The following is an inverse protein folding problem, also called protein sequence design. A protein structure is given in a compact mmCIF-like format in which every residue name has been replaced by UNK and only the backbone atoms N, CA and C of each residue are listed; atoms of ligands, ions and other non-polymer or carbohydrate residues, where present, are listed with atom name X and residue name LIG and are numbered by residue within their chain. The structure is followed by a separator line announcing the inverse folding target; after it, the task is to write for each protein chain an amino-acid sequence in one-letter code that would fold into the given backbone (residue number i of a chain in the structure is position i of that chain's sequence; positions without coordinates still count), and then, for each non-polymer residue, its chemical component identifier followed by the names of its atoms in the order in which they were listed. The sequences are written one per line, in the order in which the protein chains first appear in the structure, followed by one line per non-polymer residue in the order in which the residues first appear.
data_IF_742659927387
#
_entry.id   IF_742659927387
#
_cell.length_a   1.000
_cell.length_b   1.000
_cell.length_c   1.000
_cell.angle_alpha   90.00
_cell.angle_beta   90.00
_cell.angle_gamma   90.00
#
_symmetry.space_group_name_H-M   'P 1'
#
loop_
_entity.id
_entity.type
_entity.pdbx_description
1 polymer ?
#
# COMPACT_ATOMS: atom_id res chain seq x y z
N UNK A 1 -5.45 14.78 27.05
CA UNK A 1 -6.30 15.11 25.76
C UNK A 1 -6.16 15.49 24.65
N UNK A 2 -5.61 16.86 24.59
CA UNK A 2 -5.30 17.28 23.24
C UNK A 2 -4.31 17.04 22.28
N UNK A 3 -3.68 16.28 23.11
CA UNK A 3 -2.41 15.05 22.21
C UNK A 3 -3.23 14.45 21.14
N UNK A 4 -4.16 13.66 21.12
CA UNK A 4 -4.60 12.89 20.12
C UNK A 4 -5.08 13.58 18.89
N UNK A 5 -4.98 14.41 18.68
CA UNK A 5 -5.35 15.33 17.61
C UNK A 5 -4.27 15.96 16.77
N UNK A 6 -3.07 15.87 17.87
CA UNK A 6 -1.82 16.39 16.64
C UNK A 6 -0.88 15.14 16.65
N UNK A 7 -0.92 14.25 15.22
CA UNK A 7 -0.31 13.28 14.69
C UNK A 7 -1.07 12.63 13.73
N UNK A 8 -0.19 11.51 13.66
CA UNK A 8 -0.76 10.20 13.05
C UNK A 8 -1.72 9.50 13.88
N UNK A 9 -3.34 9.30 12.83
CA UNK A 9 -4.19 8.81 13.21
C UNK A 9 -4.67 7.60 12.85
N UNK A 10 -3.59 7.24 11.96
CA UNK A 10 -3.62 5.56 11.64
C UNK A 10 -2.14 4.98 10.99
N UNK A 11 -1.54 3.59 11.68
CA UNK A 11 -0.68 3.30 11.37
C UNK A 11 -0.25 2.47 10.55
N UNK A 12 0.61 1.73 10.21
CA UNK A 12 1.14 1.17 9.38
C UNK A 12 1.78 -0.27 10.40
N UNK A 13 1.24 -1.30 11.30
CA UNK A 13 1.83 -2.65 11.35
C UNK A 13 2.45 -4.01 10.08
N UNK A 14 3.52 -3.88 10.16
CA UNK A 14 4.06 -5.16 9.33
C UNK A 14 4.66 -6.44 9.88
N UNK A 15 4.06 -7.54 9.05
CA UNK A 15 4.82 -9.01 9.46
C UNK A 15 5.41 -9.88 8.56
N UNK A 16 6.11 -10.09 8.42
CA UNK A 16 6.48 -11.05 7.49
C UNK A 16 6.70 -12.33 7.50
N UNK A 17 5.83 -13.63 7.17
CA UNK A 17 5.90 -14.92 7.95
C UNK A 17 7.28 -15.87 6.91
N UNK A 18 7.47 -16.39 7.81
CA UNK A 18 8.58 -17.42 7.00
C UNK A 18 8.44 -18.64 7.04
N UNK A 19 7.46 -19.46 7.67
CA UNK A 19 6.94 -20.90 7.72
C UNK A 19 8.36 -21.86 8.66
N UNK A 20 8.53 -20.45 9.71
CA UNK A 20 9.45 -21.07 10.76
C UNK A 20 8.40 -21.14 12.35
N UNK A 21 7.78 -21.94 12.87
CA UNK A 21 6.77 -21.77 13.65
C UNK A 21 7.20 -20.77 14.88
N UNK A 22 8.51 -21.38 14.89
CA UNK A 22 9.05 -20.35 16.51
C UNK A 22 9.00 -18.60 16.03
N UNK A 23 9.45 -18.60 14.80
CA UNK A 23 9.66 -16.75 14.14
C UNK A 23 8.17 -16.18 14.48
N UNK A 24 7.81 -16.97 13.15
CA UNK A 24 6.10 -16.52 13.06
C UNK A 24 5.24 -16.52 14.50
N UNK A 25 5.32 -17.44 15.55
CA UNK A 25 4.82 -16.97 16.91
C UNK A 25 5.46 -15.60 17.41
N UNK A 26 6.37 -15.70 17.45
CA UNK A 26 7.40 -14.31 18.46
C UNK A 26 6.31 -12.82 17.26
N UNK A 27 6.51 -13.05 16.31
CA UNK A 27 5.20 -11.80 15.27
C UNK A 27 4.38 -11.72 15.32
N UNK A 28 3.61 -13.30 16.04
CA UNK A 28 2.10 -13.29 16.10
C UNK A 28 2.07 -12.52 17.55
N UNK A 29 2.74 -13.01 18.37
CA UNK A 29 2.79 -11.94 19.52
C UNK A 29 2.96 -10.72 20.00
N UNK A 30 3.93 -10.28 19.07
CA UNK A 30 4.52 -9.07 19.30
C UNK A 30 2.77 -8.15 18.65
N UNK A 31 2.88 -9.01 17.31
CA UNK A 31 1.49 -7.74 16.61
C UNK A 31 0.35 -8.07 17.73
N UNK A 32 0.19 -8.78 18.79
CA UNK A 32 -1.11 -9.28 19.24
C UNK A 32 -0.78 -8.19 20.75
N UNK A 33 0.61 -8.15 21.30
CA UNK A 33 0.64 -6.90 22.44
C UNK A 33 0.15 -5.24 21.21
N UNK A 34 0.94 -4.79 20.39
CA UNK A 34 0.19 -3.83 19.28
C UNK A 34 -0.72 -3.39 19.55
N UNK A 35 -1.87 -4.39 18.78
CA UNK A 35 -3.32 -4.17 18.96
C UNK A 35 -4.03 -3.95 20.25
N UNK A 36 -3.45 -4.77 21.14
CA UNK A 36 -4.11 -3.90 22.42
C UNK A 36 -3.57 -2.89 22.85
N UNK A 37 -2.88 -2.47 22.80
CA UNK A 37 -2.50 -1.12 22.92
C UNK A 37 -2.84 -0.51 22.11
N UNK A 38 -3.09 -0.32 20.48
CA UNK A 38 -3.62 0.66 19.96
C UNK A 38 -5.63 0.33 19.98
N UNK A 39 -5.61 -0.66 20.61
CA UNK A 39 -7.29 -0.62 20.87
C UNK A 39 -7.22 0.35 22.13
N UNK A 40 -6.48 0.24 23.33
CA UNK A 40 -6.74 0.91 24.49
C UNK A 40 -6.79 1.87 24.29
N UNK A 41 -5.82 3.00 22.94
CA UNK A 41 -5.32 3.92 23.02
C UNK A 41 -6.21 4.57 21.56
N UNK A 42 -7.47 3.98 21.24
CA UNK A 42 -8.09 4.14 20.05
C UNK A 42 -7.43 4.15 19.00
N UNK A 43 -6.31 3.84 18.77
CA UNK A 43 -5.19 4.11 17.39
C UNK A 43 -5.79 3.09 16.13
N UNK A 44 -5.91 3.57 14.85
CA UNK A 44 -6.00 2.48 13.84
C UNK A 44 -5.23 2.49 13.66
N UNK A 45 -5.17 0.95 12.81
CA UNK A 45 -3.74 0.23 12.02
C UNK A 45 -4.35 -0.32 10.71
N UNK A 46 -3.23 -0.39 9.66
CA UNK A 46 -3.61 -1.26 8.99
C UNK A 46 -2.67 -2.16 8.89
N UNK A 47 -2.85 -3.79 8.60
CA UNK A 47 -1.60 -4.86 8.69
C UNK A 47 -1.02 -5.09 7.24
N UNK A 48 0.47 -4.81 7.08
CA UNK A 48 1.11 -5.21 6.19
C UNK A 48 1.42 -6.43 6.46
N UNK A 49 1.09 -7.57 5.16
CA UNK A 49 1.74 -8.87 5.09
C UNK A 49 2.53 -9.41 4.10
N UNK A 50 3.69 -9.74 4.33
CA UNK A 50 5.08 -10.25 3.51
C UNK A 50 4.45 -11.92 3.24
N UNK A 51 5.48 -11.55 2.24
CA UNK A 51 6.07 -13.46 2.12
C UNK A 51 7.25 -13.49 2.50
N UNK A 52 7.54 -14.63 2.82
CA UNK A 52 8.66 -15.39 3.33
C UNK A 52 10.18 -14.30 2.66
N UNK A 53 10.92 -14.24 3.41
CA UNK A 53 12.14 -13.15 2.76
C UNK A 53 13.58 -14.78 2.71
N UNK A 54 13.04 -15.66 3.30
CA UNK A 54 14.03 -16.39 2.94
C UNK A 54 13.43 -17.35 1.59
N UNK A 55 14.35 -17.48 0.73
CA UNK A 55 14.16 -18.90 -0.29
C UNK A 55 13.49 -20.15 -0.40
N UNK A 56 12.93 -20.58 -0.56
CA UNK A 56 12.31 -22.24 -0.87
C UNK A 56 12.08 -22.25 0.40
N UNK A 57 11.73 -21.77 1.11
CA UNK A 57 10.53 -21.70 3.05
C UNK A 57 9.08 -22.30 2.33
N UNK A 58 8.43 -21.53 1.34
CA UNK A 58 7.13 -21.96 0.55
C UNK A 58 6.85 -21.92 -0.73
N UNK A 59 6.75 -23.45 -1.54
CA UNK A 59 6.47 -23.33 -2.77
C UNK A 59 6.12 -22.37 -3.72
N UNK A 60 6.41 -21.91 -4.73
CA UNK A 60 5.50 -20.89 -5.16
C UNK A 60 4.30 -20.96 -5.62
N UNK A 61 3.37 -22.13 -5.64
CA UNK A 61 2.25 -22.66 -6.24
C UNK A 61 1.53 -22.37 -5.11
N UNK A 62 2.11 -22.65 -3.56
CA UNK A 62 1.30 -22.60 -2.25
C UNK A 62 1.11 -21.42 -2.01
N UNK A 63 2.39 -20.52 -2.51
CA UNK A 63 2.70 -19.26 -1.43
C UNK A 63 1.30 -18.07 -1.34
N UNK A 64 0.64 -18.17 -2.31
CA UNK A 64 -0.98 -17.49 -1.70
C UNK A 64 -1.63 -18.30 -0.80
N UNK A 65 -1.92 -19.20 -0.52
CA UNK A 65 -2.68 -20.29 0.36
C UNK A 65 -1.84 -20.22 1.65
N UNK A 66 -0.65 -20.29 1.70
CA UNK A 66 0.33 -20.24 3.03
C UNK A 66 -0.43 -18.80 3.45
N UNK A 67 -0.45 -17.15 2.38
CA UNK A 67 -0.59 -16.06 3.37
C UNK A 67 -1.59 -15.85 3.43
N UNK A 68 -2.56 -16.14 3.13
CA UNK A 68 -4.34 -16.26 3.36
C UNK A 68 -4.47 -17.09 4.85
N UNK A 69 -3.86 -18.27 4.56
CA UNK A 69 -3.70 -19.12 6.31
C UNK A 69 -3.08 -18.40 7.43
N UNK A 70 -2.37 -17.87 6.87
CA UNK A 70 -1.34 -16.83 8.09
C UNK A 70 -2.20 -15.73 8.54
N UNK A 71 -2.71 -14.95 7.59
CA UNK A 71 -3.87 -13.93 7.72
C UNK A 71 -4.38 -14.28 8.84
N UNK A 72 -5.45 -15.52 8.12
CA UNK A 72 -6.58 -16.11 8.82
C UNK A 72 -6.43 -16.59 10.38
N UNK A 73 -4.74 -17.56 10.56
CA UNK A 73 -4.71 -17.34 12.07
C UNK A 73 -4.66 -16.26 12.80
N UNK A 74 -4.09 -15.11 12.29
CA UNK A 74 -3.16 -14.04 12.90
C UNK A 74 -4.68 -13.07 13.43
N UNK A 75 -5.39 -13.04 12.60
CA UNK A 75 -6.96 -12.46 12.84
C UNK A 75 -7.85 -13.20 13.49
N UNK A 76 -7.87 -14.52 13.43
CA UNK A 76 -8.93 -15.42 14.17
C UNK A 76 -9.28 -14.98 15.70
N UNK A 77 -10.01 -15.19 15.76
CA UNK A 77 -10.61 -14.43 17.39
C UNK A 77 -10.33 -12.89 17.93
N UNK A 78 -10.17 -12.61 17.11
CA UNK A 78 -9.62 -10.57 16.75
C UNK A 78 -11.24 -10.02 16.72
N UNK A 79 -11.38 -9.91 17.60
CA UNK A 79 -12.42 -8.45 17.76
C UNK A 79 -12.71 -7.50 17.08
N UNK A 80 -13.92 -6.88 16.29
CA UNK A 80 -14.13 -5.59 15.81
C UNK A 80 -12.73 -4.46 16.39
N UNK A 81 -13.00 -4.01 17.26
CA UNK A 81 -12.39 -2.88 17.97
C UNK A 81 -10.55 -3.05 17.78
N UNK A 82 -10.02 -4.28 17.72
CA UNK A 82 -8.62 -4.61 17.45
C UNK A 82 -8.29 -5.14 16.03
N UNK A 83 -9.20 -5.31 15.04
CA UNK A 83 -8.94 -5.52 14.09
C UNK A 83 -7.85 -4.41 12.83
N UNK A 84 -7.57 -4.58 12.13
CA UNK A 84 -6.75 -3.83 10.92
C UNK A 84 -8.16 -3.00 10.11
N UNK A 85 -7.89 -1.74 10.02
CA UNK A 85 -9.03 -0.98 8.69
C UNK A 85 -9.44 -1.50 7.31
N UNK A 86 -7.89 -2.21 7.28
CA UNK A 86 -7.20 -3.21 6.00
C UNK A 86 -6.23 -3.61 5.77
N UNK A 87 -6.09 -4.55 4.99
CA UNK A 87 -4.43 -5.40 4.34
C UNK A 87 -3.98 -4.87 3.85
N UNK A 88 -2.80 -4.82 3.52
CA UNK A 88 -1.50 -4.51 2.92
C UNK A 88 -1.01 -5.79 2.18
N UNK A 89 -1.36 -6.38 1.33
CA UNK A 89 -0.72 -7.39 0.60
C UNK A 89 0.27 -7.52 -0.52
N UNK A 90 0.81 -8.39 -1.52
CA UNK A 90 1.20 -8.85 -2.51
C UNK A 90 -0.08 -9.34 -3.01
N UNK A 91 -0.32 -9.40 -4.19
CA UNK A 91 -1.48 -10.34 -5.19
C UNK A 91 -0.90 -11.51 -5.45
N UNK A 92 -1.31 -12.66 -5.23
CA UNK A 92 -1.05 -13.76 -5.73
C UNK A 92 -2.30 -14.28 -6.13
N UNK A 93 -2.37 -13.44 -7.06
CA UNK A 93 -3.71 -13.58 -8.28
C UNK A 93 -5.08 -14.10 -7.72
N UNK A 94 -5.81 -14.39 -8.60
CA UNK A 94 -7.08 -14.72 -8.69
C UNK A 94 -7.72 -15.47 -7.54
N UNK A 95 -7.33 -16.48 -7.33
CA UNK A 95 -7.95 -17.50 -6.74
C UNK A 95 -7.62 -17.42 -5.25
N UNK A 96 -6.21 -17.07 -5.05
CA UNK A 96 -5.98 -16.57 -3.72
C UNK A 96 -6.79 -15.19 -2.99
N UNK A 97 -7.44 -14.21 -3.81
CA UNK A 97 -7.38 -12.95 -3.72
C UNK A 97 -9.11 -13.07 -3.13
N UNK A 98 -10.03 -14.13 -4.16
CA UNK A 98 -11.46 -14.92 -4.14
C UNK A 98 -11.06 -15.45 -3.05
N UNK A 99 -10.16 -16.73 -2.39
CA UNK A 99 -10.23 -17.15 -1.42
C UNK A 99 -10.81 -15.82 -0.24
N UNK A 100 -9.30 -15.09 0.18
CA UNK A 100 -9.79 -14.14 1.40
C UNK A 100 -10.59 -13.63 1.24
N UNK A 101 -10.93 -12.52 0.28
CA UNK A 101 -11.80 -11.79 0.52
C UNK A 101 -13.56 -12.63 0.41
N UNK A 102 -13.77 -14.03 0.22
CA UNK A 102 -15.32 -15.00 0.24
C UNK A 102 -14.61 -15.43 2.05
N UNK A 103 -13.72 -15.53 2.73
CA UNK A 103 -13.52 -16.12 3.77
C UNK A 103 -14.14 -15.15 4.97
N UNK A 104 -14.03 -13.52 4.85
CA UNK A 104 -14.37 -12.56 5.56
C UNK A 104 -14.57 -11.14 5.01
N UNK A 105 -16.19 -11.19 4.41
CA UNK A 105 -16.35 -10.22 3.91
C UNK A 105 -16.68 -8.79 4.41
N UNK A 106 -15.87 -8.38 5.76
CA UNK A 106 -15.66 -7.75 6.34
C UNK A 106 -14.52 -7.20 6.16
N UNK A 107 -13.14 -7.91 5.98
CA UNK A 107 -11.80 -7.48 5.70
C UNK A 107 -11.81 -6.91 4.31
N UNK A 108 -11.14 -5.46 4.51
CA UNK A 108 -11.16 -4.83 3.45
C UNK A 108 -9.60 -5.28 3.06
N UNK A 109 -9.17 -6.24 2.01
CA UNK A 109 -8.41 -6.44 1.16
C UNK A 109 -7.79 -5.50 0.14
N UNK A 110 -6.10 -5.02 0.73
CA UNK A 110 -5.37 -4.07 -0.11
C UNK A 110 -4.09 -4.52 -0.77
N UNK A 111 -3.83 -4.40 -1.87
CA UNK A 111 -2.69 -4.79 -2.72
C UNK A 111 -1.54 -3.87 -2.52
N UNK A 112 -0.67 -4.26 -2.19
CA UNK A 112 1.13 -3.93 -2.50
C UNK A 112 1.37 -3.18 -3.79
N UNK A 113 2.27 -2.15 -4.64
CA UNK A 113 2.65 -2.27 -5.97
C UNK A 113 3.62 -3.06 -6.29
N UNK A 114 4.54 -3.37 -5.12
CA UNK A 114 6.06 -3.69 -6.00
C UNK A 114 6.63 -2.87 -6.40
N UNK A 115 7.86 -3.20 -7.12
CA UNK A 115 8.81 -2.51 -7.72
C UNK A 115 7.91 -1.47 -8.69
N UNK A 116 8.62 -0.99 -9.39
CA UNK A 116 8.46 0.27 -10.36
C UNK A 116 7.26 -0.46 -11.93
N UNK A 117 8.17 -1.52 -12.22
CA UNK A 117 7.72 -1.92 -13.35
C UNK A 117 7.36 -0.82 -14.85
N UNK A 118 6.78 -1.64 -15.67
CA UNK A 118 5.86 -0.99 -16.47
C UNK A 118 4.72 -0.06 -16.06
N UNK A 119 4.06 1.19 -16.69
CA UNK A 119 2.68 1.86 -16.62
C UNK A 119 2.08 0.48 -16.50
N UNK A 120 2.10 -0.35 -17.73
CA UNK A 120 0.85 -1.45 -17.62
C UNK A 120 0.77 -2.52 -16.89
N UNK A 121 2.57 -2.44 -15.98
CA UNK A 121 2.28 -3.33 -14.90
C UNK A 121 1.41 -2.80 -13.37
N UNK A 122 1.15 -1.90 -13.29
CA UNK A 122 0.91 -0.97 -12.83
C UNK A 122 -0.47 -0.62 -12.81
N UNK A 123 -0.90 -0.16 -13.87
CA UNK A 123 -2.52 -0.36 -14.59
C UNK A 123 -3.09 -1.66 -14.16
N UNK A 124 -2.42 -2.78 -14.67
CA UNK A 124 -3.21 -3.84 -14.86
C UNK A 124 -3.16 -4.55 -13.63
N UNK A 125 -2.65 -4.19 -12.79
CA UNK A 125 -2.34 -4.83 -11.41
C UNK A 125 -3.35 -4.30 -10.90
N UNK A 126 -3.91 -3.07 -10.89
CA UNK A 126 -4.96 -2.21 -10.27
C UNK A 126 -6.24 -3.09 -10.69
N UNK A 127 -6.33 -3.38 -11.96
CA UNK A 127 -7.68 -3.78 -13.01
C UNK A 127 -7.84 -5.33 -11.91
N UNK A 128 -6.95 -6.07 -12.09
CA UNK A 128 -6.81 -7.15 -11.44
C UNK A 128 -7.58 -7.95 -10.05
N UNK A 129 -6.41 -6.68 -9.20
CA UNK A 129 -6.71 -6.74 -8.03
C UNK A 129 -8.68 -6.62 -7.72
N UNK A 130 -8.90 -5.25 -8.16
CA UNK A 130 -10.11 -4.90 -8.41
C UNK A 130 -11.38 -5.84 -8.52
N UNK A 131 -11.03 -6.51 -9.62
CA UNK A 131 -11.80 -7.57 -10.24
C UNK A 131 -12.09 -8.64 -9.40
N UNK A 132 -10.54 -9.18 -8.41
CA UNK A 132 -10.64 -9.86 -7.92
C UNK A 132 -11.43 -9.66 -6.65
N UNK A 133 -12.04 -8.68 -6.19
CA UNK A 133 -12.43 -8.46 -4.84
C UNK A 133 -11.36 -7.85 -3.92
N UNK A 134 -10.53 -7.07 -4.56
CA UNK A 134 -9.25 -6.24 -3.32
C UNK A 134 -10.20 -4.62 -3.81
N UNK A 135 -9.95 -4.17 -2.76
CA UNK A 135 -10.67 -2.77 -2.61
C UNK A 135 -9.58 -1.51 -2.40
N UNK A 136 -8.29 -1.54 -2.39
CA UNK A 136 -7.47 -0.97 -1.65
C UNK A 136 -6.04 -0.99 -2.53
N UNK A 137 -5.80 -0.35 -3.28
CA UNK A 137 -4.10 -0.29 -4.15
C UNK A 137 -3.41 0.65 -3.00
N UNK A 138 -2.19 -0.20 -2.63
CA UNK A 138 -1.13 0.92 -2.13
C UNK A 138 0.20 0.95 -2.86
N UNK A 139 0.36 1.77 -3.66
CA UNK A 139 1.23 1.71 -5.01
C UNK A 139 2.48 3.00 -4.22
N UNK A 140 3.83 2.56 -3.82
CA UNK A 140 4.34 3.55 -3.59
C UNK A 140 5.56 4.06 -5.10
N UNK A 141 6.53 3.14 -5.43
CA UNK A 141 7.72 2.93 -6.39
C UNK A 141 6.98 3.35 -7.66
N UNK A 142 5.79 2.49 -8.01
CA UNK A 142 5.08 2.82 -9.14
C UNK A 142 4.54 3.99 -9.67
N UNK A 143 4.16 4.95 -8.46
CA UNK A 143 4.01 6.33 -8.55
C UNK A 143 4.73 7.17 -8.50
N UNK A 144 6.07 6.97 -7.51
CA UNK A 144 7.38 8.18 -7.21
C UNK A 144 8.21 8.12 -8.75
N UNK A 145 8.35 6.88 -9.49
CA UNK A 145 9.17 6.58 -10.86
C UNK A 145 8.53 6.53 -11.70
N UNK A 146 6.88 7.12 -11.76
CA UNK A 146 6.65 7.36 -12.82
C UNK A 146 6.80 8.97 -13.55
N UNK A 147 7.06 8.86 -14.88
CA UNK A 147 7.44 10.40 -15.35
C UNK A 147 6.62 11.67 -14.85
N UNK A 148 5.12 11.28 -15.08
CA UNK A 148 4.43 12.75 -14.39
C UNK A 148 3.07 11.76 -13.18
N UNK A 149 3.61 12.07 -12.18
CA UNK A 149 2.80 11.01 -10.83
C UNK A 149 1.54 11.71 -10.60
N UNK A 150 0.86 13.06 -11.14
CA UNK A 150 -0.23 13.57 -11.27
C UNK A 150 -1.26 12.72 -12.38
N UNK A 151 -0.65 13.62 -13.28
CA UNK A 151 -1.72 12.27 -14.52
C UNK A 151 -1.35 10.52 -14.04
N UNK A 152 -0.33 9.98 -13.64
CA UNK A 152 -0.68 8.46 -13.71
C UNK A 152 -1.43 7.85 -11.86
N UNK A 153 -1.49 8.83 -11.11
CA UNK A 153 -2.40 8.69 -10.35
C UNK A 153 -4.12 8.98 -10.59
N UNK A 154 -4.06 9.44 -11.47
CA UNK A 154 -5.31 10.21 -12.24
C UNK A 154 -5.74 8.86 -13.01
N UNK A 155 -4.97 8.57 -13.79
CA UNK A 155 -5.62 7.79 -14.19
C UNK A 155 -5.66 6.08 -13.61
N UNK A 156 -4.70 5.96 -12.36
CA UNK A 156 -5.22 4.82 -11.32
C UNK A 156 -6.53 5.14 -10.98
N UNK A 157 -6.92 6.64 -10.99
CA UNK A 157 -8.17 6.41 -10.51
C UNK A 157 -9.44 6.56 -11.27
N UNK A 158 -8.98 6.31 -12.89
CA UNK A 158 -10.02 5.85 -13.59
C UNK A 158 -10.29 4.66 -13.78
N UNK A 159 -9.26 4.25 -13.29
CA UNK A 159 -9.40 2.42 -13.80
C UNK A 159 -10.00 1.92 -12.46
N UNK A 160 -9.78 2.51 -10.98
CA UNK A 160 -10.50 2.25 -9.94
C UNK A 160 -11.88 2.38 -10.13
N UNK A 161 -12.29 3.66 -10.61
CA UNK A 161 -13.58 3.54 -11.00
C UNK A 161 -14.38 2.68 -11.82
N UNK A 162 -13.70 2.32 -12.67
CA UNK A 162 -13.88 1.46 -13.84
C UNK A 162 -14.59 2.25 -15.28
N UNK A 163 -14.19 3.43 -14.90
CA UNK A 163 -14.01 4.41 -16.59
C UNK A 163 -13.09 3.62 -17.37
N UNK A 164 -12.10 3.11 -17.20
CA UNK A 164 -10.77 3.12 -18.46
C UNK A 164 -10.22 1.46 -18.11
N UNK A 165 -9.92 0.83 -19.31
CA UNK A 165 -9.08 -0.28 -19.28
C UNK A 165 -8.10 0.20 -18.77
N UNK A 166 -7.01 -1.00 -18.62
CA UNK A 166 -5.49 -1.03 -18.08
C UNK A 166 -4.71 -0.75 -19.69
N UNK A 167 -4.78 -1.28 -20.55
CA UNK A 167 -4.68 -1.28 -22.14
C UNK A 167 -4.65 0.47 -22.57
N UNK A 168 -5.86 0.58 -22.62
CA UNK A 168 -6.50 2.29 -23.02
C UNK A 168 -5.50 3.01 -22.22
N UNK A 169 -5.82 3.12 -20.73
CA UNK A 169 -4.80 3.85 -19.98
C UNK A 169 -3.52 4.04 -20.12
N UNK A 170 -2.40 3.53 -20.22
CA UNK A 170 -1.18 3.03 -21.01
C UNK A 170 -1.18 4.30 -22.20
N UNK A 171 -2.25 4.14 -23.02
CA UNK A 171 -1.74 4.76 -24.31
C UNK A 171 -2.32 6.37 -24.09
N UNK A 172 -3.56 6.45 -23.63
CA UNK A 172 -4.18 7.53 -23.24
C UNK A 172 -2.60 8.68 -22.25
N UNK A 173 -2.15 7.49 -21.23
CA UNK A 173 -0.92 8.05 -20.66
C UNK A 173 0.46 8.98 -21.39
N UNK A 174 0.58 7.46 -22.12
CA UNK A 174 1.50 8.09 -23.27
C UNK A 174 1.10 9.61 -24.36
N UNK A 175 0.25 9.67 -24.66
CA UNK A 175 -0.86 10.76 -25.29
C UNK A 175 -0.97 11.97 -24.54
N UNK A 176 -0.52 12.06 -23.16
CA UNK A 176 -0.37 12.87 -22.12
C UNK A 176 0.60 13.12 -21.80
N UNK A 177 1.88 12.46 -21.86
CA UNK A 177 3.22 12.82 -22.08
C UNK A 177 3.38 13.74 -22.95
N UNK A 178 3.30 12.97 -24.01
CA UNK A 178 3.20 13.82 -25.14
C UNK A 178 3.13 15.49 -25.75
N UNK A 179 1.67 15.38 -24.70
CA UNK A 179 0.95 17.02 -25.13
C UNK A 179 2.24 17.90 -23.96
N UNK A 180 2.25 17.11 -23.04
CA UNK A 180 2.82 17.85 -22.10
C UNK A 180 4.69 18.24 -22.46
N UNK A 181 5.16 17.36 -23.51
CA UNK A 181 6.29 17.43 -24.00
C UNK A 181 7.41 16.75 -23.02
N UNK A 182 6.55 15.70 -22.19
CA UNK A 182 7.57 15.12 -21.42
C UNK A 182 7.90 13.38 -22.41
N UNK A 183 9.53 13.20 -22.46
CA UNK A 183 9.36 12.04 -23.10
C UNK A 183 9.38 10.59 -22.38
N UNK A 184 8.52 9.80 -22.99
CA UNK A 184 8.56 8.39 -22.12
C UNK A 184 9.70 7.91 -21.48
N UNK A 185 10.27 7.44 -20.48
CA UNK A 185 11.10 6.52 -20.43
C UNK A 185 11.22 4.99 -21.23
N UNK A 186 10.03 4.75 -21.66
CA UNK A 186 9.85 3.75 -22.19
C UNK A 186 9.14 3.93 -23.83
N UNK A 187 9.46 3.42 -24.83
CA UNK A 187 8.35 3.22 -25.57
C UNK A 187 7.26 2.62 -25.29
N UNK A 188 5.92 3.13 -26.19
CA UNK A 188 4.61 2.52 -25.84
C UNK A 188 4.74 0.84 -25.92
N UNK A 189 5.31 0.58 -26.99
CA UNK A 189 5.34 -1.00 -26.97
C UNK A 189 5.57 -2.03 -25.89
N UNK A 190 7.08 -1.03 -25.19
CA UNK A 190 7.87 -1.95 -24.21
C UNK A 190 6.79 -1.45 -23.25
N UNK A 191 6.52 -0.29 -23.10
CA UNK A 191 5.64 -0.07 -21.41
C UNK A 191 4.30 -0.52 -21.30
N UNK A 192 3.75 -1.19 -22.46
CA UNK A 192 2.75 -2.50 -22.48
C UNK A 192 3.22 -3.60 -21.97
N UNK A 193 4.27 -3.91 -22.12
CA UNK A 193 4.44 -5.16 -21.44
C UNK A 193 4.94 -5.49 -20.33
N UNK A 194 4.28 -6.64 -19.98
CA UNK A 194 4.30 -7.23 -18.33
C UNK A 194 5.74 -7.42 -17.74
N UNK A 195 6.32 -6.84 -16.95
CA UNK A 195 7.61 -6.96 -16.84
C UNK A 195 7.93 -7.45 -15.12
N UNK A 196 6.65 -7.73 -14.37
CA UNK A 196 6.91 -7.45 -13.18
C UNK A 196 5.90 -9.16 -12.74
N UNK A 197 6.76 -9.83 -11.73
CA UNK A 197 6.44 -11.15 -11.33
C UNK A 197 5.12 -11.38 -10.79
N UNK A 198 4.72 -10.03 -10.42
CA UNK A 198 3.56 -9.63 -9.42
C UNK A 198 1.96 -10.15 -10.18
N UNK A 199 2.57 -10.18 -11.88
CA UNK A 199 1.62 -10.50 -12.69
C UNK A 199 1.60 -11.84 -13.22
N UNK A 200 2.60 -12.49 -13.36
CA UNK A 200 3.14 -13.20 -13.93
C UNK A 200 2.63 -14.84 -12.65
N UNK A 201 1.42 -15.26 -13.41
CA UNK A 201 1.09 -16.40 -13.23
C UNK A 201 1.88 -17.65 -13.35
N UNK A 202 2.94 -17.45 -13.41
CA UNK A 202 3.71 -18.77 -13.48
C UNK A 202 4.95 -18.59 -12.95
N UNK A 203 5.07 -18.86 -11.20
CA UNK A 203 5.86 -19.68 -10.77
C UNK A 203 7.78 -18.62 -11.14
N UNK A 204 7.60 -17.26 -10.73
CA UNK A 204 8.77 -16.71 -10.89
C UNK A 204 9.05 -15.62 -9.91
N UNK A 205 10.08 -15.60 -8.75
CA UNK A 205 10.37 -14.98 -8.09
C UNK A 205 9.64 -13.73 -7.27
N UNK A 206 8.35 -13.76 -6.94
CA UNK A 206 8.27 -12.46 -6.08
C UNK A 206 8.66 -12.75 -4.34
N UNK A 207 10.55 -11.41 -4.43
CA UNK A 207 11.04 -11.24 -3.18
C UNK A 207 9.95 -10.04 -3.11
N UNK A 208 9.60 -9.69 -1.83
CA UNK A 208 9.09 -8.79 -1.74
C UNK A 208 9.92 -8.31 0.23
N UNK A 209 11.44 -8.06 -0.50
CA UNK A 209 11.76 -7.71 0.46
C UNK A 209 11.71 -6.25 0.99
N UNK A 210 11.65 -5.80 2.57
CA UNK A 210 11.74 -4.57 2.95
C UNK A 210 12.91 -3.91 2.75
N UNK A 211 13.51 -2.29 2.30
CA UNK A 211 14.40 -2.01 2.36
C UNK A 211 15.41 -2.54 3.22
N UNK A 212 16.74 -3.14 2.75
CA UNK A 212 17.75 -2.72 3.74
C UNK A 212 18.34 -1.60 3.70
N UNK A 213 18.51 -1.02 4.56
CA UNK A 213 19.18 0.48 4.90
C UNK A 213 20.93 -0.28 4.70
N UNK A 214 21.99 -0.01 3.77
CA UNK A 214 22.80 0.05 3.58
C UNK A 214 23.83 0.99 4.27
N UNK A 215 24.55 0.46 5.70
CA UNK A 215 25.44 1.15 6.44
C UNK A 215 26.99 0.65 5.88
N UNK A 216 27.65 1.49 5.20
CA UNK A 216 28.96 0.61 4.48
C UNK A 216 29.87 0.51 5.93
N UNK A 217 31.04 -0.24 5.65
CA UNK A 217 31.33 -1.06 6.18
C UNK A 217 31.64 -1.50 7.50
N UNK A 218 32.14 -2.70 7.77
CA UNK A 218 32.94 -3.56 7.90
C UNK A 218 33.17 -5.28 7.49
N UNK A 219 34.64 -5.43 7.73
CA UNK A 219 34.91 -6.35 6.93
C UNK A 219 34.80 -8.11 8.06
N UNK A 220 34.46 -8.92 7.26
CA UNK A 220 34.76 -10.25 7.83
C UNK A 220 35.74 -10.72 8.91
N UNK A 221 35.74 -11.43 9.96
CA UNK A 221 35.06 -12.84 10.28
C UNK A 221 35.87 -13.20 11.62
N UNK A 222 35.94 -14.11 11.93
CA UNK A 222 34.94 -15.13 12.44
C UNK A 222 34.60 -15.67 14.12
N UNK A 223 33.79 -17.06 13.75
CA UNK A 223 33.10 -17.32 14.95
C UNK A 223 33.65 -17.93 16.37
N UNK A 224 32.74 -17.82 18.01
CA UNK A 224 32.15 -18.98 18.18
C UNK A 224 31.53 -18.40 19.58
N UNK A 225 30.41 -19.13 19.65
CA UNK A 225 29.01 -19.62 20.41
C UNK A 225 29.05 -19.00 22.36
N UNK A 226 28.40 -19.57 23.22
CA UNK A 226 27.01 -19.28 23.16
C UNK A 226 26.96 -18.45 24.53
N UNK A 227 25.03 -17.85 24.17
CA UNK A 227 24.40 -17.24 25.54
C UNK A 227 24.60 -17.42 27.02
N UNK A 228 24.26 -16.33 27.55
CA UNK A 228 23.68 -16.08 29.30
C UNK A 228 23.17 -14.86 28.97
N UNK A 229 22.04 -15.04 30.16
CA UNK A 229 20.79 -14.78 30.43
C UNK A 229 20.73 -13.20 30.45
N UNK A 230 19.36 -12.52 30.76
CA UNK A 230 19.32 -10.93 30.68
C UNK A 230 19.21 -10.84 32.35
N UNK A 231 19.55 -9.49 32.27
CA UNK A 231 19.76 -8.50 33.06
C UNK A 231 18.53 -7.74 33.34
N UNK A 232 17.45 -7.75 34.34
CA UNK A 232 16.92 -6.62 34.36
C UNK A 232 17.08 -5.28 34.78
N UNK A 233 16.36 -4.24 34.18
CA UNK A 233 16.85 -2.79 33.88
C UNK A 233 15.49 -2.20 34.86
N UNK A 234 15.42 -1.73 36.36
CA UNK A 234 14.13 -1.03 36.75
C UNK A 234 14.33 0.42 35.99
N UNK A 235 13.70 1.01 35.95
CA UNK A 235 13.07 2.61 35.34
C UNK A 235 13.15 3.83 36.76
N UNK A 236 13.75 4.41 36.27
CA UNK A 236 14.25 5.45 37.12
C UNK A 236 13.47 6.69 36.57
N UNK A 237 12.69 7.36 37.82
CA UNK A 237 11.92 8.04 37.44
C UNK A 237 11.95 9.64 37.45
N UNK A 238 11.76 10.27 36.37
CA UNK A 238 12.57 11.81 36.36
C UNK A 238 10.96 12.83 36.31
N UNK A 239 11.20 13.75 37.34
CA UNK A 239 10.41 14.41 38.01
C UNK A 239 10.29 15.69 37.26
N UNK A 240 9.05 15.84 36.76
CA UNK A 240 8.42 17.22 36.15
C UNK A 240 8.58 18.54 37.04
N UNK A 241 9.43 19.76 36.62
CA UNK A 241 9.51 21.01 37.01
C UNK A 241 8.40 21.67 35.93
N UNK A 242 6.98 22.70 36.22
CA UNK A 242 6.71 23.31 36.16
C UNK A 242 7.29 24.51 35.96
N UNK A 243 6.96 25.20 34.87
CA UNK A 243 7.14 26.27 34.30
C UNK A 243 5.92 26.98 33.80
N UNK A 244 4.95 27.72 34.55
CA UNK A 244 4.15 28.84 34.30
C UNK A 244 4.22 30.18 33.33
N UNK A 245 4.13 30.28 32.27
CA UNK A 245 3.98 31.41 31.28
C UNK A 245 2.43 31.77 30.99
N UNK A 246 1.83 33.38 31.76
CA UNK A 246 0.74 33.57 31.38
C UNK A 246 1.44 34.34 30.13
N UNK A 247 0.76 34.32 28.95
CA UNK A 247 0.29 35.51 28.06
C UNK A 247 -1.29 35.04 27.26
N UNK A 248 -1.85 36.18 27.16
CA UNK A 248 -3.57 35.67 26.54
C UNK A 248 -3.19 36.03 24.78
N UNK A 249 -3.65 34.64 24.67
CA UNK A 249 -4.18 34.49 23.24
C UNK A 249 -4.88 35.24 22.59
N UNK A 250 -4.93 36.08 21.61
CA UNK A 250 -5.98 36.78 21.21
C UNK A 250 -6.85 35.83 20.25
N UNK A 251 -8.33 35.57 20.07
CA UNK A 251 -9.08 34.53 19.21
C UNK A 251 -8.68 35.25 17.52
N UNK A 252 -8.24 33.99 16.75
CA UNK A 252 -8.37 33.72 15.32
C UNK A 252 -9.35 34.33 14.56
N UNK A 253 -9.77 34.78 13.50
CA UNK A 253 -10.95 35.26 12.76
C UNK A 253 -11.34 33.50 12.12
N UNK A 254 -12.06 33.37 11.48
CA UNK A 254 -12.33 32.30 10.67
C UNK A 254 -12.04 32.31 9.10
N UNK A 255 -11.64 31.68 8.38
CA UNK A 255 -10.81 31.35 7.19
C UNK A 255 -12.37 31.57 6.21
N UNK A 256 -12.06 32.20 4.96
CA UNK A 256 -13.52 32.59 4.18
C UNK A 256 -13.80 31.23 3.18
N UNK A 257 -14.80 30.84 3.10
CA UNK A 257 -15.28 30.13 2.38
C UNK A 257 -15.26 29.37 1.09
N UNK A 258 -14.82 28.10 0.39
CA UNK A 258 -14.94 26.98 -0.42
C UNK A 258 -15.43 28.49 -1.62
N UNK A 259 -14.58 28.67 -2.45
CA UNK A 259 -15.03 29.04 -4.02
C UNK A 259 -15.65 27.12 -4.61
N UNK A 260 -17.18 27.70 -4.62
CA UNK A 260 -17.72 26.74 -5.29
C UNK A 260 -17.09 26.60 -6.78
N UNK A 261 -16.72 25.74 -7.50
CA UNK A 261 -17.15 25.49 -8.85
C UNK A 261 -18.41 24.53 -9.10
N UNK A 262 -18.87 25.52 -10.26
CA UNK A 262 -19.76 25.04 -11.28
C UNK A 262 -19.68 23.53 -11.18
N UNK A 263 -20.95 23.04 -10.90
CA UNK A 263 -21.29 21.57 -11.42
C UNK A 263 -21.20 21.17 -12.64
N UNK A 264 -20.60 21.20 -13.59
CA UNK A 264 -20.42 20.90 -15.07
C UNK A 264 -21.63 19.49 -15.05
N UNK A 265 -22.05 18.96 -15.83
CA UNK A 265 -22.66 17.85 -16.07
C UNK A 265 -21.45 16.58 -16.23
N UNK A 266 -21.13 16.17 -15.54
CA UNK A 266 -20.00 15.13 -15.33
C UNK A 266 -20.30 14.08 -16.97
N UNK A 267 -19.96 13.80 -17.67
CA UNK A 267 -20.23 13.05 -19.11
C UNK A 267 -20.44 11.32 -18.52
N UNK A 268 -21.20 10.65 -18.87
CA UNK A 268 -21.78 9.30 -18.74
C UNK A 268 -20.68 8.72 -19.46
N UNK A 269 -19.53 8.35 -18.70
CA UNK A 269 -18.47 6.99 -19.53
C UNK A 269 -19.33 5.66 -19.33
N UNK A 270 -20.55 5.78 -19.23
CA UNK A 270 -20.88 4.09 -19.81
C UNK A 270 -21.47 4.33 -20.87
N UNK A 271 -21.19 5.16 -21.50
CA UNK A 271 -22.06 5.49 -22.88
C UNK A 271 -20.84 5.78 -23.94
N UNK A 272 -19.86 6.54 -23.93
CA UNK A 272 -18.55 6.84 -24.13
C UNK A 272 -18.06 5.20 -24.89
N UNK A 273 -17.63 5.43 -26.02
CA UNK A 273 -16.43 4.68 -27.08
C UNK A 273 -15.29 4.81 -25.94
N UNK A 274 -14.29 3.97 -26.00
CA UNK A 274 -12.60 3.79 -25.44
C UNK A 274 -12.02 5.38 -26.04
N UNK A 275 -12.00 5.59 -27.82
CA UNK A 275 -11.75 6.73 -27.82
C UNK A 275 -12.45 7.83 -27.40
N UNK A 276 -13.52 7.99 -27.40
CA UNK A 276 -14.06 9.18 -26.44
C UNK A 276 -13.79 10.25 -25.49
N UNK A 277 -13.84 8.30 -24.30
CA UNK A 277 -13.13 8.56 -23.07
C UNK A 277 -11.57 9.16 -22.81
N UNK A 278 -10.89 9.05 -23.87
CA UNK A 278 -9.42 9.22 -24.35
C UNK A 278 -9.24 11.05 -24.50
N UNK A 279 -10.06 11.14 -25.01
CA UNK A 279 -10.09 12.43 -26.07
C UNK A 279 -10.75 13.50 -25.02
N UNK A 280 -12.09 13.14 -24.41
CA UNK A 280 -12.44 13.98 -23.47
C UNK A 280 -11.53 14.15 -21.89
N UNK A 281 -10.82 13.15 -21.52
CA UNK A 281 -9.99 12.95 -20.62
C UNK A 281 -8.37 14.03 -20.91
N UNK A 282 -8.18 13.34 -21.95
CA UNK A 282 -6.96 14.72 -22.85
C UNK A 282 -7.86 16.06 -22.75
N UNK A 283 -9.17 16.53 -23.44
CA UNK A 283 -9.55 17.82 -23.15
C UNK A 283 -9.78 18.33 -21.91
N UNK A 284 -9.84 17.17 -20.88
CA UNK A 284 -10.10 17.85 -19.41
C UNK A 284 -8.49 17.92 -19.01
N UNK A 285 -7.54 17.00 -19.45
CA UNK A 285 -6.09 17.53 -18.47
C UNK A 285 -5.68 18.98 -19.26
N UNK A 286 -5.44 19.21 -20.58
CA UNK A 286 -5.50 20.38 -21.49
C UNK A 286 -6.17 21.99 -20.49
N UNK A 287 -7.20 21.58 -19.78
CA UNK A 287 -8.18 22.70 -18.99
C UNK A 287 -6.98 23.02 -17.50
N UNK A 288 -6.79 21.53 -17.01
CA UNK A 288 -6.22 21.85 -15.59
C UNK A 288 -4.64 21.92 -16.15
N UNK A 289 -3.78 21.84 -16.46
CA UNK A 289 -2.12 21.97 -16.94
C UNK A 289 -2.30 22.89 -17.59
N UNK A 290 -2.98 23.71 -18.27
CA UNK A 290 -2.38 24.79 -19.21
C UNK A 290 -2.01 24.35 -20.81
#
# INVERSE_FOLDING_TARGET
PSERQLGANLGLYSITYTNDPVRDREALLAYNAFRLEAEEKGFRHFLEVFDPNVEAMVAPEHLGGFINDAIVRTLGGVTRSGRPDFLKIVYHGPRAMEELVAYDPHLVVGILGGSAGTTYDAFKLLAEAKKYGGRVALFGRKINQAENQLAFIHFLRLIADGEIGPEEAVKAYHGVLQALGVTPNRSLADDMVLQTGVMSYGGTKTTSLPPAQAKPGVTSSPAVAPYSKPVTSTPVAIAAKSVSANNPVKPAQPLPSKVAVPASSQPDFSKMTSAEKVAWQRARWNRILG
#
